data_IF_078338114630
#
_entry.id   IF_078338114630
#
_cell.length_a   1.000
_cell.length_b   1.000
_cell.length_c   1.000
_cell.angle_alpha   90.00
_cell.angle_beta   90.00
_cell.angle_gamma   90.00
#
_symmetry.space_group_name_H-M   'P 1'
#
loop_
_entity.id
_entity.type
_entity.pdbx_description
1 polymer ?
#
# COMPACT_ATOMS: atom_id res chain seq x y z
N UNK A 1 19.84 -6.42 8.58
CA UNK A 1 19.69 -5.73 7.16
C UNK A 1 19.55 -4.61 7.87
N UNK A 2 18.88 -4.14 8.43
CA UNK A 2 18.23 -2.90 9.18
C UNK A 2 19.15 -2.35 9.90
N UNK A 3 19.31 -3.30 10.99
CA UNK A 3 21.10 -2.99 12.13
C UNK A 3 22.42 -2.24 11.26
N UNK A 4 22.14 -3.01 9.78
CA UNK A 4 23.76 -2.62 9.26
C UNK A 4 23.05 -1.66 7.86
N UNK A 5 21.86 -0.90 7.78
CA UNK A 5 21.89 0.17 7.64
C UNK A 5 21.79 1.56 8.43
N UNK A 6 21.41 0.98 9.81
CA UNK A 6 21.75 1.95 10.78
C UNK A 6 22.85 2.36 10.95
N UNK A 7 23.99 1.28 10.86
CA UNK A 7 25.76 1.32 11.09
C UNK A 7 25.82 2.22 10.45
N UNK A 8 25.40 2.24 9.22
CA UNK A 8 26.10 2.95 7.41
C UNK A 8 25.33 4.03 7.19
N UNK A 9 24.21 4.44 7.38
CA UNK A 9 23.35 5.57 7.28
C UNK A 9 23.07 6.49 8.15
N UNK A 10 23.10 6.01 9.79
CA UNK A 10 22.58 6.42 11.03
C UNK A 10 21.42 6.34 11.28
N UNK A 11 20.72 6.13 12.68
CA UNK A 11 19.51 6.00 13.06
C UNK A 11 18.37 6.92 12.36
N UNK A 12 18.75 7.87 11.86
CA UNK A 12 17.80 8.97 11.44
C UNK A 12 16.71 8.06 9.61
N UNK A 13 17.84 7.69 9.67
CA UNK A 13 17.28 6.72 8.42
C UNK A 13 16.88 5.27 8.54
N UNK A 14 16.87 4.92 9.41
CA UNK A 14 15.99 3.73 9.74
C UNK A 14 15.41 3.44 10.60
N UNK A 15 14.48 5.26 10.67
CA UNK A 15 13.89 5.63 12.13
C UNK A 15 12.06 4.77 11.72
N UNK A 16 12.14 5.73 10.14
CA UNK A 16 10.74 4.85 9.54
C UNK A 16 10.26 3.00 9.38
N UNK A 17 11.50 2.69 8.89
CA UNK A 17 11.58 1.53 9.34
C UNK A 17 11.43 0.47 10.20
N UNK A 18 12.41 0.57 11.14
CA UNK A 18 12.21 0.46 12.67
C UNK A 18 10.40 0.88 12.81
N UNK A 19 10.26 1.75 12.86
CA UNK A 19 8.53 2.21 13.34
C UNK A 19 7.82 0.52 12.49
N UNK A 20 7.90 0.48 11.13
CA UNK A 20 6.80 -0.21 10.92
C UNK A 20 6.97 -1.84 11.59
N UNK A 21 8.14 -2.15 12.06
CA UNK A 21 8.51 -3.48 12.19
C UNK A 21 7.86 -3.14 14.26
N UNK A 22 7.85 -1.95 14.76
CA UNK A 22 7.20 -1.80 16.03
C UNK A 22 5.42 -2.24 15.82
N UNK A 23 5.14 -1.18 14.75
CA UNK A 23 3.28 -1.75 13.97
C UNK A 23 3.23 -3.23 14.17
N UNK A 24 3.89 -4.05 13.36
CA UNK A 24 3.78 -5.26 13.10
C UNK A 24 3.57 -6.27 14.33
N UNK A 25 4.57 -5.92 15.55
CA UNK A 25 4.83 -6.28 16.58
C UNK A 25 3.26 -6.18 17.46
N UNK A 26 3.20 -4.35 17.42
CA UNK A 26 2.28 -4.07 18.28
C UNK A 26 0.74 -4.70 17.48
N UNK A 27 0.36 -4.89 16.40
CA UNK A 27 -0.76 -5.87 15.75
C UNK A 27 -0.39 -6.89 15.83
N UNK A 28 0.27 -7.58 16.80
CA UNK A 28 -0.02 -8.81 16.90
C UNK A 28 -0.66 -9.03 18.46
N UNK A 29 -0.44 -8.35 19.75
CA UNK A 29 -0.74 -8.05 20.67
C UNK A 29 -1.96 -7.47 20.72
N UNK A 30 -2.56 -6.48 20.06
CA UNK A 30 -3.51 -5.97 19.49
C UNK A 30 -4.73 -6.91 19.19
N UNK A 31 -4.54 -7.75 18.39
CA UNK A 31 -5.27 -8.86 18.05
C UNK A 31 -5.43 -10.03 19.00
N UNK A 32 -4.22 -10.78 19.73
CA UNK A 32 -4.75 -11.52 20.97
C UNK A 32 -5.41 -10.91 21.88
N UNK A 33 -5.20 -9.60 22.40
CA UNK A 33 -6.29 -8.83 22.94
C UNK A 33 -7.54 -8.39 22.51
N UNK A 34 -7.61 -8.31 21.47
CA UNK A 34 -9.29 -8.15 20.42
C UNK A 34 -9.60 -9.74 20.95
N UNK A 35 -9.09 -10.66 20.09
CA UNK A 35 -9.71 -11.69 20.14
C UNK A 35 -9.95 -12.22 21.77
N UNK A 36 -9.46 -11.75 22.84
CA UNK A 36 -9.67 -12.38 24.31
C UNK A 36 -11.07 -10.89 24.85
N UNK A 37 -10.97 -10.12 24.43
CA UNK A 37 -12.26 -9.17 24.69
C UNK A 37 -13.61 -9.67 24.65
N UNK A 38 -14.57 -8.63 25.64
CA UNK A 38 -15.59 -9.03 25.95
C UNK A 38 -16.39 -8.66 24.67
N UNK A 39 -16.15 -7.49 23.90
CA UNK A 39 -17.14 -6.98 22.53
C UNK A 39 -16.59 -8.45 21.19
N UNK A 40 -15.53 -8.98 21.15
CA UNK A 40 -15.48 -10.02 20.51
C UNK A 40 -16.07 -11.23 21.04
N UNK A 41 -16.08 -11.56 22.19
CA UNK A 41 -16.52 -12.42 22.32
C UNK A 41 -18.42 -12.81 22.40
N UNK A 42 -19.08 -11.31 22.39
CA UNK A 42 -20.28 -11.16 22.63
C UNK A 42 -20.87 -10.95 21.24
N UNK A 43 -20.06 -9.95 20.56
CA UNK A 43 -20.91 -9.02 19.71
C UNK A 43 -20.11 -9.82 18.33
N UNK A 44 -19.22 -10.62 18.17
CA UNK A 44 -18.66 -10.99 16.68
C UNK A 44 -19.78 -12.16 15.94
N UNK A 45 -19.88 -11.99 15.27
CA UNK A 45 -20.66 -13.34 14.16
C UNK A 45 -19.71 -14.19 14.34
N UNK A 46 -20.16 -16.03 14.25
CA UNK A 46 -19.12 -16.83 13.80
C UNK A 46 -19.00 -17.14 12.86
N UNK A 47 -17.57 -17.56 12.03
CA UNK A 47 -17.50 -18.13 11.03
C UNK A 47 -16.49 -16.76 10.23
N UNK A 48 -16.10 -16.37 10.63
CA UNK A 48 -14.87 -15.26 10.13
C UNK A 48 -14.16 -15.01 11.11
N UNK A 49 -12.23 -15.75 10.95
CA UNK A 49 -11.77 -15.54 11.36
C UNK A 49 -10.90 -13.81 10.58
N UNK A 50 -10.98 -12.73 11.79
CA UNK A 50 -10.29 -11.82 11.36
C UNK A 50 -8.58 -11.81 12.14
N UNK A 51 -7.92 -10.86 11.18
CA UNK A 51 -6.58 -10.04 11.55
C UNK A 51 -6.39 -9.01 11.38
N UNK A 52 -6.06 -7.83 11.89
CA UNK A 52 -6.09 -6.37 11.90
C UNK A 52 -5.06 -6.06 12.00
N UNK A 53 -3.87 -5.66 11.27
CA UNK A 53 -2.96 -4.52 11.56
C UNK A 53 -2.88 -3.12 11.48
N UNK A 54 -2.63 -2.36 12.65
CA UNK A 54 -2.79 -1.12 12.86
C UNK A 54 -1.54 -0.77 12.66
N UNK A 55 -1.42 0.02 11.61
CA UNK A 55 -0.39 0.94 11.21
C UNK A 55 -0.18 2.63 11.39
N UNK A 56 0.91 2.89 11.65
CA UNK A 56 1.15 4.52 12.43
C UNK A 56 1.37 5.17 10.76
N UNK A 57 0.40 6.02 10.92
CA UNK A 57 0.95 6.71 9.63
C UNK A 57 1.77 7.96 9.80
N UNK A 58 2.90 7.94 8.75
CA UNK A 58 3.98 8.39 8.59
C UNK A 58 5.36 7.93 9.18
N UNK A 59 5.00 6.24 9.06
CA UNK A 59 6.37 5.22 9.32
C UNK A 59 5.78 4.33 7.80
N UNK A 60 4.62 3.92 7.78
CA UNK A 60 4.42 3.49 6.03
C UNK A 60 4.44 4.80 5.35
N UNK A 61 4.28 3.58 3.70
CA UNK A 61 4.16 4.52 2.46
C UNK A 61 2.32 5.37 2.77
N UNK A 62 1.79 6.53 2.15
CA UNK A 62 0.50 6.76 1.60
C UNK A 62 0.05 5.67 0.94
N UNK A 63 -1.11 5.15 1.00
CA UNK A 63 -1.90 4.58 0.05
C UNK A 63 -3.15 5.16 0.15
N UNK A 64 -3.95 5.67 -1.03
CA UNK A 64 -4.62 6.30 -1.65
C UNK A 64 -5.91 5.90 -1.05
N UNK A 65 -6.99 6.38 -0.11
CA UNK A 65 -8.31 5.59 0.19
C UNK A 65 -9.33 5.24 -1.20
N UNK A 66 -9.39 4.16 -1.12
CA UNK A 66 -10.35 3.46 -1.90
C UNK A 66 -11.74 2.81 -1.47
N UNK A 67 -12.36 3.56 -2.17
CA UNK A 67 -13.64 3.34 -1.42
C UNK A 67 -14.53 2.04 -1.92
N UNK A 68 -15.27 1.27 -1.38
CA UNK A 68 -15.82 -0.08 -1.27
C UNK A 68 -16.77 -0.41 -1.05
N UNK A 69 -18.35 -0.85 -1.14
CA UNK A 69 -19.32 -1.22 -0.41
C UNK A 69 -18.93 -2.57 0.05
N UNK A 70 -18.31 -3.28 1.41
CA UNK A 70 -18.09 -4.40 2.21
C UNK A 70 -19.65 -5.22 1.99
N UNK A 71 -19.68 -6.63 2.13
CA UNK A 71 -20.28 -7.20 2.44
C UNK A 71 -20.90 -6.82 4.37
N UNK A 72 -22.06 -6.46 4.32
CA UNK A 72 -22.67 -6.85 5.52
C UNK A 72 -21.77 -7.42 6.66
N UNK A 73 -21.66 -8.54 6.90
CA UNK A 73 -20.80 -9.07 7.71
C UNK A 73 -18.94 -8.68 8.12
N UNK A 74 -18.29 -8.41 6.82
CA UNK A 74 -17.15 -7.62 6.84
C UNK A 74 -17.18 -6.14 7.79
N UNK A 75 -18.33 -5.34 7.40
CA UNK A 75 -18.35 -4.53 7.90
C UNK A 75 -18.59 -4.36 9.79
N UNK A 76 -19.49 -5.47 10.18
CA UNK A 76 -19.76 -5.56 11.64
C UNK A 76 -18.48 -5.95 11.72
N UNK A 77 -17.57 -6.75 11.40
CA UNK A 77 -16.34 -6.86 12.13
C UNK A 77 -15.44 -5.74 12.12
N UNK A 78 -15.47 -5.29 11.23
CA UNK A 78 -14.50 -3.72 11.43
C UNK A 78 -15.36 -2.99 12.42
N UNK A 79 -16.48 -2.55 12.35
CA UNK A 79 -17.04 -1.66 13.28
C UNK A 79 -17.12 -2.05 15.09
N UNK A 80 -17.11 -3.44 15.25
CA UNK A 80 -16.78 -4.14 17.01
C UNK A 80 -15.32 -4.33 17.14
N UNK A 81 -13.85 -3.94 15.70
CA UNK A 81 -12.83 -3.89 16.11
C UNK A 81 -12.38 -2.15 16.77
N UNK A 82 -13.22 -1.40 15.75
CA UNK A 82 -12.94 -0.25 15.89
C UNK A 82 -13.50 -0.04 17.36
N UNK A 83 -14.72 -0.26 17.90
CA UNK A 83 -14.96 0.06 19.33
C UNK A 83 -13.99 -0.17 20.19
N UNK A 84 -14.13 -1.32 19.40
CA UNK A 84 -12.45 -2.05 20.49
C UNK A 84 -11.52 -1.70 21.09
N UNK A 85 -11.05 -0.82 19.91
CA UNK A 85 -9.69 -0.23 19.49
C UNK A 85 -10.01 0.85 20.55
N UNK A 86 -10.70 1.65 20.06
CA UNK A 86 -11.01 3.75 20.30
C UNK A 86 -11.51 3.45 22.13
N UNK A 87 -12.27 2.04 22.45
CA UNK A 87 -11.65 2.37 24.09
C UNK A 87 -11.08 2.12 24.60
N UNK A 88 -9.77 1.15 24.06
CA UNK A 88 -8.03 1.43 24.60
C UNK A 88 -7.15 2.59 24.17
N UNK A 89 -7.50 3.14 23.24
CA UNK A 89 -6.83 4.34 22.32
C UNK A 89 -7.34 6.03 22.04
N UNK A 90 -8.04 5.91 23.26
CA UNK A 90 -8.58 7.42 22.83
C UNK A 90 -7.84 8.84 22.23
N UNK A 91 -9.05 9.44 21.54
CA UNK A 91 -8.05 10.41 20.65
C UNK A 91 -7.36 10.05 19.26
N UNK A 92 -7.59 8.48 19.25
CA UNK A 92 -7.13 7.87 17.70
C UNK A 92 -8.29 8.18 16.78
N UNK A 93 -8.09 8.52 15.95
CA UNK A 93 -8.93 7.91 14.19
C UNK A 93 -8.24 7.09 13.47
N UNK A 94 -9.02 6.05 13.56
CA UNK A 94 -8.70 4.44 12.39
C UNK A 94 -9.30 4.94 11.17
N UNK A 95 -8.51 4.64 9.83
CA UNK A 95 -8.88 4.67 8.41
C UNK A 95 -8.46 3.28 7.93
N UNK A 96 -9.52 2.43 7.65
CA UNK A 96 -9.50 1.36 6.77
C UNK A 96 -8.48 1.56 5.54
N UNK A 97 -7.87 0.82 5.03
CA UNK A 97 -6.77 0.46 4.01
C UNK A 97 -7.35 -0.52 2.99
N UNK A 98 -8.36 -0.48 2.12
CA UNK A 98 -9.23 -1.71 1.52
C UNK A 98 -8.24 -2.42 0.30
N UNK A 99 -7.25 -1.52 0.07
CA UNK A 99 -6.26 -1.94 -1.19
C UNK A 99 -5.09 -3.53 -0.33
N UNK A 100 -4.83 -3.01 0.78
CA UNK A 100 -4.45 -4.04 1.74
C UNK A 100 -5.21 -5.03 2.08
N UNK A 101 -6.18 -4.80 1.42
CA UNK A 101 -6.92 -6.15 2.37
C UNK A 101 -6.68 -7.32 1.32
N UNK A 102 -6.74 -8.73 2.03
CA UNK A 102 -6.90 -9.61 2.21
C UNK A 102 -7.74 -11.03 2.65
N UNK A 103 -8.09 -12.23 1.90
CA UNK A 103 -8.87 -13.25 2.84
C UNK A 103 -8.75 -14.06 1.91
N UNK A 104 -9.15 -15.11 2.75
CA UNK A 104 -8.91 -17.10 2.31
C UNK A 104 -10.50 -17.11 2.12
N UNK A 105 -11.10 -17.39 1.13
CA UNK A 105 -12.20 -18.24 1.04
C UNK A 105 -12.01 -19.56 0.62
N UNK A 106 -13.34 -20.37 1.40
CA UNK A 106 -13.78 -20.99 0.79
C UNK A 106 -14.92 -21.17 -0.21
N UNK A 107 -14.16 -21.91 -1.36
CA UNK A 107 -15.53 -21.75 -2.37
C UNK A 107 -15.86 -23.46 -3.04
N UNK A 108 -16.69 -23.81 -2.95
CA UNK A 108 -17.48 -24.76 -3.04
C UNK A 108 -17.75 -25.22 -4.33
N UNK A 109 -16.55 -25.82 -5.39
CA UNK A 109 -16.44 -26.37 -6.77
C UNK A 109 -17.54 -27.73 -7.13
N UNK A 110 -18.00 -28.16 -8.31
CA UNK A 110 -18.61 -29.34 -8.64
C UNK A 110 -17.25 -30.63 -8.50
N UNK A 111 -15.79 -29.74 -9.03
CA UNK A 111 -15.09 -30.86 -8.51
C UNK A 111 -14.37 -31.18 -7.44
N UNK A 112 -14.70 -29.89 -6.20
CA UNK A 112 -14.85 -30.58 -4.81
C UNK A 112 -14.21 -28.90 -4.24
N UNK A 113 -13.97 -29.13 -3.22
CA UNK A 113 -14.02 -27.55 -2.35
C UNK A 113 -12.72 -27.10 -2.62
N UNK A 114 -12.46 -25.69 -2.42
CA UNK A 114 -11.00 -25.30 -2.65
C UNK A 114 -11.05 -24.10 -1.89
N UNK A 115 -9.24 -23.67 -1.19
CA UNK A 115 -9.41 -22.74 -0.44
C UNK A 115 -8.42 -21.38 -1.46
N UNK A 116 -9.52 -20.35 -1.40
CA UNK A 116 -8.78 -19.25 -2.60
C UNK A 116 -8.34 -17.85 -1.70
N UNK A 117 -6.90 -17.95 -1.64
CA UNK A 117 -6.50 -16.57 -1.53
C UNK A 117 -5.97 -15.17 -2.00
N UNK A 118 -6.98 -14.72 -2.01
CA UNK A 118 -7.59 -13.66 -3.17
C UNK A 118 -7.41 -12.13 -1.80
N UNK A 119 -7.37 -10.94 -2.76
CA UNK A 119 -7.22 -9.67 -2.11
C UNK A 119 -8.89 -9.38 -1.61
N UNK A 120 -8.94 -8.29 -1.27
CA UNK A 120 -10.55 -7.64 -0.60
C UNK A 120 -11.13 -7.58 -1.85
N UNK A 121 -10.75 -6.96 -2.69
CA UNK A 121 -11.68 -6.41 -3.94
C UNK A 121 -12.22 -7.65 -4.47
N UNK A 122 -11.06 -8.47 -4.81
CA UNK A 122 -11.63 -9.76 -5.18
C UNK A 122 -12.29 -10.76 -4.38
N UNK A 123 -12.23 -10.71 -3.15
CA UNK A 123 -13.69 -11.22 -2.25
C UNK A 123 -15.02 -10.72 -2.38
N UNK A 124 -14.92 -9.33 -2.06
CA UNK A 124 -16.14 -8.12 -2.76
C UNK A 124 -16.89 -8.92 -3.91
N UNK A 125 -15.83 -8.73 -4.93
CA UNK A 125 -16.29 -9.45 -6.54
C UNK A 125 -17.04 -10.82 -6.22
N UNK A 126 -16.65 -11.50 -5.62
CA UNK A 126 -16.80 -13.36 -5.92
C UNK A 126 -18.09 -13.61 -5.00
N UNK A 127 -17.95 -12.62 -3.72
CA UNK A 127 -19.38 -12.53 -2.78
C UNK A 127 -20.49 -12.19 -3.16
N UNK A 128 -20.71 -11.71 -4.55
CA UNK A 128 -21.94 -11.22 -5.60
C UNK A 128 -22.54 -12.52 -6.16
N UNK A 129 -21.46 -13.72 -6.39
CA UNK A 129 -21.87 -14.67 -7.34
C UNK A 129 -23.07 -16.18 -6.42
N UNK A 130 -23.03 -15.80 -4.43
CA UNK A 130 -23.52 -16.72 -3.79
C UNK A 130 -24.77 -16.17 -3.90
N UNK A 131 -25.55 -14.91 -4.82
CA UNK A 131 -27.25 -14.61 -5.05
C UNK A 131 -27.45 -14.66 -6.28
N UNK A 132 -26.43 -14.27 -7.27
CA UNK A 132 -26.46 -14.21 -9.02
C UNK A 132 -25.38 -15.20 -9.58
N UNK A 133 -26.10 -15.59 -10.81
CA UNK A 133 -26.05 -16.99 -11.29
C UNK A 133 -24.90 -16.00 -12.14
N UNK A 134 -25.60 -14.79 -12.73
CA UNK A 134 -24.45 -14.01 -13.98
C UNK A 134 -24.81 -12.63 -13.74
N UNK A 135 -23.36 -11.77 -13.61
CA UNK A 135 -23.54 -10.37 -13.59
C UNK A 135 -22.93 -9.86 -14.12
N UNK A 136 -23.32 -8.21 -15.17
CA UNK A 136 -22.63 -7.85 -16.27
C UNK A 136 -21.09 -6.47 -15.42
N UNK A 137 -20.30 -6.27 -15.83
CA UNK A 137 -19.44 -5.38 -15.00
C UNK A 137 -20.04 -4.25 -14.44
N UNK A 138 -21.19 -3.96 -15.18
CA UNK A 138 -21.88 -2.54 -14.87
C UNK A 138 -22.36 -2.98 -13.27
N UNK A 139 -23.37 -4.20 -13.90
CA UNK A 139 -23.71 -4.77 -12.06
C UNK A 139 -22.56 -4.90 -11.11
N UNK A 140 -21.78 -5.63 -10.89
CA UNK A 140 -20.05 -5.58 -9.82
C UNK A 140 -20.29 -4.29 -9.85
N UNK A 141 -19.61 -3.22 -10.87
CA UNK A 141 -19.49 -1.80 -10.56
C UNK A 141 -20.52 -1.08 -9.77
N UNK A 142 -21.32 -0.92 -10.12
CA UNK A 142 -22.74 -0.81 -9.01
C UNK A 142 -22.48 -0.74 -7.73
N UNK A 143 -22.63 -2.74 -7.43
CA UNK A 143 -22.97 -3.54 -6.14
C UNK A 143 -21.85 -3.24 -5.03
N UNK A 144 -20.13 -3.17 -5.71
CA UNK A 144 -19.56 -3.10 -5.29
C UNK A 144 -18.70 -1.65 -4.92
N UNK A 145 -18.56 -0.58 -5.29
CA UNK A 145 -17.91 0.84 -6.13
C UNK A 145 -16.93 0.82 -6.42
N UNK A 146 -16.17 -0.32 -6.53
CA UNK A 146 -14.78 -0.26 -7.18
C UNK A 146 -14.78 0.39 -7.91
N UNK A 147 -13.70 1.22 -8.02
CA UNK A 147 -12.99 2.16 -9.33
C UNK A 147 -13.20 1.53 -10.27
N UNK A 148 -13.01 1.85 -11.56
CA UNK A 148 -13.37 1.34 -13.08
C UNK A 148 -12.25 0.25 -13.38
N UNK A 149 -10.82 1.07 -13.30
CA UNK A 149 -9.45 0.44 -13.52
C UNK A 149 -9.11 -0.39 -12.45
N UNK A 150 -9.63 -0.49 -11.48
CA UNK A 150 -9.17 -1.72 -10.13
C UNK A 150 -10.08 -2.79 -10.17
N UNK A 151 -11.42 -2.35 -10.79
CA UNK A 151 -12.32 -3.54 -11.19
C UNK A 151 -11.85 -4.08 -11.91
N UNK A 152 -11.39 -3.67 -13.41
CA UNK A 152 -11.09 -4.11 -14.53
C UNK A 152 -9.89 -5.27 -14.10
N UNK A 153 -8.73 -4.60 -13.42
CA UNK A 153 -7.54 -5.65 -12.86
C UNK A 153 -8.00 -6.71 -12.25
N UNK A 154 -8.86 -6.67 -11.40
CA UNK A 154 -9.75 -7.33 -10.22
C UNK A 154 -10.63 -8.70 -11.40
N UNK A 155 -10.97 -8.67 -11.92
CA UNK A 155 -12.13 -9.27 -13.11
C UNK A 155 -11.00 -9.87 -13.83
N UNK A 156 -10.06 -9.23 -14.68
CA UNK A 156 -8.89 -10.13 -15.20
C UNK A 156 -8.29 -11.19 -14.49
N UNK A 157 -8.32 -10.77 -12.79
CA UNK A 157 -7.69 -11.75 -12.33
C UNK A 157 -8.20 -12.82 -12.21
N UNK A 158 -9.65 -12.75 -11.92
CA UNK A 158 -10.48 -14.01 -11.75
C UNK A 158 -10.97 -14.26 -12.75
N UNK A 159 -10.89 -13.69 -14.14
CA UNK A 159 -11.68 -14.50 -15.22
C UNK A 159 -10.94 -15.08 -16.77
N UNK A 160 -9.90 -13.67 -16.71
CA UNK A 160 -9.03 -13.61 -18.25
C UNK A 160 -7.55 -14.89 -17.71
N UNK A 161 -7.24 -14.64 -16.68
CA UNK A 161 -5.38 -15.25 -16.31
C UNK A 161 -5.85 -16.54 -15.80
N UNK A 162 -4.58 -16.90 -15.22
CA UNK A 162 -4.25 -18.28 -15.27
C UNK A 162 -5.13 -19.80 -14.36
N UNK A 163 -5.55 -18.59 -12.89
CA UNK A 163 -6.73 -19.04 -12.16
C UNK A 163 -8.38 -18.45 -12.74
N UNK A 164 -9.00 -18.97 -13.61
CA UNK A 164 -10.49 -18.60 -13.79
C UNK A 164 -11.18 -18.86 -12.89
N UNK A 165 -11.29 -18.33 -11.88
CA UNK A 165 -12.32 -18.78 -11.07
C UNK A 165 -13.88 -18.29 -11.26
N UNK A 166 -13.94 -17.09 -12.43
CA UNK A 166 -14.98 -16.68 -13.35
C UNK A 166 -14.76 -17.08 -14.88
N UNK A 167 -15.98 -17.16 -15.16
CA UNK A 167 -15.86 -17.30 -16.79
C UNK A 167 -16.43 -16.00 -17.46
N UNK A 168 -15.54 -14.90 -18.22
CA UNK A 168 -16.11 -13.71 -18.85
C UNK A 168 -16.99 -14.46 -20.71
N UNK A 169 -17.61 -13.34 -20.84
CA UNK A 169 -18.94 -13.56 -21.60
C UNK A 169 -18.73 -12.30 -22.23
N UNK A 170 -18.04 -11.94 -23.72
CA UNK A 170 -17.63 -12.70 -24.55
C UNK A 170 -15.86 -12.90 -24.07
N UNK A 171 -15.69 -14.36 -24.47
CA UNK A 171 -14.10 -14.91 -24.00
C UNK A 171 -13.37 -13.60 -24.24
N UNK A 172 -12.31 -12.84 -23.70
CA UNK A 172 -11.24 -12.58 -24.14
C UNK A 172 -10.03 -11.65 -23.42
N UNK A 173 -9.23 -11.14 -22.98
CA UNK A 173 -8.07 -10.68 -22.44
C UNK A 173 -8.34 -9.61 -21.40
N UNK A 174 -9.17 -8.80 -22.19
CA UNK A 174 -9.18 -7.67 -21.89
C UNK A 174 -11.02 -7.63 -21.14
N UNK A 175 -10.75 -6.70 -20.15
CA UNK A 175 -12.62 -6.69 -19.95
C UNK A 175 -13.50 -5.16 -20.25
N UNK A 176 -14.18 -4.92 -20.89
CA UNK A 176 -14.52 -4.52 -21.69
C UNK A 176 -15.91 -3.89 -20.44
N UNK A 177 -16.87 -3.16 -20.73
CA UNK A 177 -17.97 -2.38 -20.53
C UNK A 177 -19.50 -3.63 -20.58
N UNK A 178 -19.59 -3.68 -21.73
CA UNK A 178 -20.60 -5.00 -22.24
C UNK A 178 -20.36 -6.63 -21.32
N UNK A 179 -19.00 -6.48 -21.15
CA UNK A 179 -18.88 -7.82 -20.52
C UNK A 179 -19.64 -8.26 -19.48
N UNK A 180 -20.27 -10.13 -19.39
CA UNK A 180 -20.88 -10.09 -18.26
C UNK A 180 -19.77 -11.99 -17.52
N UNK A 181 -19.89 -11.81 -16.81
CA UNK A 181 -19.28 -12.91 -15.79
C UNK A 181 -19.89 -13.55 -15.09
N UNK A 182 -19.50 -15.07 -14.94
CA UNK A 182 -20.24 -16.23 -14.35
C UNK A 182 -19.41 -17.00 -13.80
N UNK A 183 -19.94 -17.79 -12.36
CA UNK A 183 -19.23 -18.42 -11.94
C UNK A 183 -18.89 -19.73 -12.34
N UNK A 184 -17.46 -19.81 -12.40
CA UNK A 184 -16.72 -21.10 -12.87
C UNK A 184 -17.08 -22.80 -12.32
N UNK A 185 -18.35 -23.11 -12.10
CA UNK A 185 -18.97 -24.46 -11.90
C UNK A 185 -17.54 -25.58 -12.20
N UNK A 186 -17.08 -25.31 -13.21
CA UNK A 186 -16.20 -27.03 -14.01
C UNK A 186 -14.85 -26.13 -13.50
N UNK A 187 -14.29 -25.60 -12.85
CA UNK A 187 -12.69 -25.19 -12.08
C UNK A 187 -12.20 -26.77 -11.65
N UNK A 188 -11.24 -25.99 -12.63
CA UNK A 188 -10.26 -27.46 -11.59
C UNK A 188 -9.13 -26.64 -11.18
N UNK A 189 -8.24 -27.40 -10.51
CA UNK A 189 -6.67 -26.82 -9.79
C UNK A 189 -6.09 -28.21 -9.29
N UNK A 190 -5.49 -28.35 -9.89
CA UNK A 190 -4.64 -29.22 -8.56
C UNK A 190 -4.36 -28.93 -6.85
N UNK A 191 -3.86 -28.10 -6.98
CA UNK A 191 -3.88 -27.70 -5.22
C UNK A 191 -5.11 -27.68 -4.55
N UNK A 192 -5.45 -28.04 -3.32
CA UNK A 192 -6.59 -27.17 -1.98
C UNK A 192 -6.53 -25.99 -2.37
N UNK A 193 -5.19 -25.44 -1.78
CA UNK A 193 -5.32 -24.17 -1.65
C UNK A 193 -4.53 -23.09 -2.73
N UNK A 194 -5.00 -22.19 -3.23
CA UNK A 194 -5.16 -21.38 -4.87
C UNK A 194 -4.72 -19.95 -4.37
N UNK A 195 -3.51 -19.46 -4.58
CA UNK A 195 -3.24 -17.98 -4.71
C UNK A 195 -3.93 -17.29 -5.63
N UNK A 196 -4.60 -16.32 -6.16
CA UNK A 196 -5.25 -15.90 -7.43
C UNK A 196 -4.75 -14.44 -7.14
N UNK A 197 -3.70 -14.42 -7.86
CA UNK A 197 -2.49 -12.90 -8.27
C UNK A 197 -3.17 -11.72 -8.70
N UNK A 198 -3.34 -10.88 -8.27
CA UNK A 198 -3.44 -9.60 -8.72
C UNK A 198 -3.12 -8.85 -10.22
N UNK A 199 -3.68 -8.88 -11.20
CA UNK A 199 -3.00 -8.76 -12.72
C UNK A 199 -2.54 -7.33 -12.58
N UNK A 200 -1.15 -6.90 -12.71
CA UNK A 200 -0.87 -5.71 -13.04
C UNK A 200 -0.53 -5.96 -14.45
N UNK A 201 -1.56 -5.30 -15.26
CA UNK A 201 -0.77 -5.07 -16.74
C UNK A 201 -0.32 -3.84 -16.54
N UNK A 202 1.14 -3.97 -16.55
CA UNK A 202 2.23 -3.16 -17.87
C UNK A 202 3.58 -3.60 -16.79
N UNK A 203 4.15 -4.60 -17.90
CA UNK A 203 5.54 -4.87 -18.23
C UNK A 203 5.34 -6.07 -19.22
N UNK A 204 5.76 -5.72 -20.24
CA UNK A 204 6.20 -6.62 -21.83
C UNK A 204 6.69 -7.89 -20.65
N UNK A 205 6.65 -9.33 -21.43
CA UNK A 205 7.18 -9.88 -21.68
C UNK A 205 8.50 -10.31 -20.56
N UNK A 206 8.38 -10.83 -19.94
CA UNK A 206 9.61 -11.59 -18.69
C UNK A 206 9.40 -12.98 -18.75
N UNK A 207 9.62 -13.97 -19.68
CA UNK A 207 10.11 -14.82 -19.86
C UNK A 207 10.50 -15.59 -18.33
N UNK A 208 9.38 -16.41 -17.55
CA UNK A 208 10.56 -17.10 -16.25
C UNK A 208 9.91 -18.41 -16.75
N UNK A 209 11.33 -18.96 -16.82
CA UNK A 209 11.38 -20.80 -17.11
C UNK A 209 11.11 -21.08 -16.11
N UNK A 210 10.29 -22.11 -15.79
CA UNK A 210 10.07 -22.94 -15.23
C UNK A 210 11.11 -24.17 -14.94
N UNK A 211 11.95 -24.48 -13.75
CA UNK A 211 11.84 -25.28 -13.68
C UNK A 211 11.57 -26.29 -12.23
N UNK A 212 11.24 -27.31 -12.58
CA UNK A 212 10.57 -27.79 -11.67
C UNK A 212 11.80 -28.72 -11.01
N UNK A 213 11.51 -29.18 -9.32
CA UNK A 213 12.21 -29.86 -8.61
C UNK A 213 11.66 -29.71 -7.25
N UNK A 214 11.42 -31.19 -7.26
CA UNK A 214 10.70 -32.47 -6.12
C UNK A 214 11.19 -31.59 -4.60
N UNK A 215 10.51 -31.85 -3.37
CA UNK A 215 10.66 -32.57 -1.94
C UNK A 215 10.60 -31.43 -0.81
N UNK A 216 9.51 -31.67 -0.11
CA UNK A 216 9.39 -31.34 1.50
C UNK A 216 9.10 -30.00 2.01
N UNK A 217 7.88 -29.39 1.76
CA UNK A 217 6.90 -28.44 2.29
C UNK A 217 7.19 -28.26 3.80
N UNK A 218 8.58 -27.39 3.59
CA UNK A 218 8.44 -26.89 5.31
C UNK A 218 7.37 -25.50 5.60
N UNK A 219 6.96 -25.18 6.89
CA UNK A 219 6.24 -24.19 7.50
C UNK A 219 6.13 -22.87 6.71
N UNK A 220 4.97 -22.54 5.86
CA UNK A 220 5.26 -21.40 5.32
C UNK A 220 3.92 -20.33 5.93
N UNK A 221 4.95 -19.83 6.69
CA UNK A 221 4.16 -18.93 7.28
C UNK A 221 3.35 -17.83 6.12
N UNK A 222 1.80 -17.51 6.00
CA UNK A 222 1.17 -17.06 4.71
C UNK A 222 1.94 -15.36 4.22
N UNK A 223 3.33 -15.73 3.58
CA UNK A 223 3.81 -14.13 3.23
C UNK A 223 2.66 -13.72 2.71
N UNK A 224 2.59 -12.18 2.88
CA UNK A 224 1.23 -11.20 2.03
C UNK A 224 1.16 -11.66 0.77
N UNK A 225 0.42 -11.94 -0.09
CA UNK A 225 0.20 -10.97 -1.53
C UNK A 225 0.90 -10.49 -2.12
N UNK A 226 2.19 -10.62 -2.61
CA UNK A 226 2.84 -9.52 -2.93
C UNK A 226 2.01 -8.85 -4.21
N UNK A 227 1.53 -7.70 -3.83
CA UNK A 227 1.22 -6.92 -4.96
C UNK A 227 2.69 -6.56 -5.71
N UNK A 228 3.08 -6.37 -6.83
CA UNK A 228 3.79 -5.87 -8.02
C UNK A 228 3.12 -4.68 -8.36
N UNK A 229 4.10 -3.85 -7.81
CA UNK A 229 4.31 -2.43 -8.12
C UNK A 229 4.07 -1.85 -9.07
N UNK A 230 2.68 -1.13 -9.50
CA UNK A 230 2.66 -0.91 -10.83
C UNK A 230 3.24 0.85 -11.28
N UNK A 231 3.05 0.93 -13.01
CA UNK A 231 4.07 1.67 -13.24
C UNK A 231 3.76 3.12 -12.80
N UNK A 232 2.10 3.58 -12.41
CA UNK A 232 2.03 4.90 -12.07
C UNK A 232 2.36 5.02 -10.71
N UNK A 233 2.26 3.72 -9.65
CA UNK A 233 2.85 3.96 -8.45
C UNK A 233 4.07 4.41 -8.25
N UNK A 234 4.97 3.59 -9.12
CA UNK A 234 6.65 3.31 -9.41
C UNK A 234 6.26 5.22 -9.45
N UNK A 235 6.30 5.72 -11.00
CA UNK A 235 6.38 7.42 -10.99
C UNK A 235 5.58 8.16 -10.11
N UNK A 236 4.95 8.10 -9.25
CA UNK A 236 4.41 8.59 -8.12
C UNK A 236 5.19 8.60 -7.10
N UNK A 237 5.76 7.39 -6.73
CA UNK A 237 6.29 7.46 -5.28
C UNK A 237 8.19 7.92 -5.98
N UNK A 238 8.33 7.71 -6.95
CA UNK A 238 9.76 8.71 -7.34
C UNK A 238 9.84 10.52 -7.62
N UNK A 239 8.33 10.60 -7.68
CA UNK A 239 7.84 12.05 -7.60
C UNK A 239 7.98 12.85 -6.53
N UNK A 240 7.37 12.10 -5.59
CA UNK A 240 7.26 12.17 -3.82
C UNK A 240 8.75 12.41 -3.51
N UNK A 241 9.63 11.30 -3.83
CA UNK A 241 11.02 11.20 -3.39
C UNK A 241 11.91 12.71 -3.68
N UNK A 242 11.72 12.99 -4.90
CA UNK A 242 12.16 14.47 -5.69
C UNK A 242 11.26 15.45 -4.54
N UNK A 243 10.54 15.38 -4.36
CA UNK A 243 9.48 16.90 -3.52
C UNK A 243 9.99 16.72 -2.16
N UNK A 244 10.51 15.28 -1.58
CA UNK A 244 10.71 15.12 -0.15
C UNK A 244 12.52 15.43 -0.09
N UNK A 245 13.10 15.31 -1.13
CA UNK A 245 14.58 16.00 -1.40
C UNK A 245 14.68 17.04 -1.01
N UNK A 246 13.52 18.20 -1.95
CA UNK A 246 13.13 19.86 -2.12
C UNK A 246 13.39 20.33 -0.45
N UNK A 247 12.50 19.47 0.41
CA UNK A 247 12.07 19.90 1.96
C UNK A 247 13.48 19.76 2.51
N UNK A 248 13.90 18.67 2.28
CA UNK A 248 15.44 18.23 3.17
C UNK A 248 16.17 19.59 2.84
N UNK A 249 16.50 19.41 1.51
CA UNK A 249 17.49 20.69 0.99
C UNK A 249 16.33 22.11 2.25
N UNK A 250 15.88 22.83 1.81
CA UNK A 250 14.92 23.89 2.77
C UNK A 250 15.54 24.07 3.71
N UNK A 251 15.09 23.02 5.02
CA UNK A 251 15.15 22.49 5.86
C UNK A 251 17.05 22.36 6.61
N UNK A 252 17.97 21.95 5.36
CA UNK A 252 19.21 21.87 5.69
C UNK A 252 19.53 23.44 5.49
N UNK A 253 19.21 24.17 4.19
CA UNK A 253 19.70 25.67 3.91
C UNK A 253 19.57 26.25 5.54
N UNK A 254 18.03 26.19 5.88
CA UNK A 254 17.49 27.26 6.91
C UNK A 254 18.20 26.90 8.25
N UNK A 255 18.47 25.63 8.80
CA UNK A 255 19.45 25.12 9.92
C UNK A 255 20.40 25.57 9.77
N UNK A 256 21.26 25.42 8.48
CA UNK A 256 22.35 26.56 8.17
C UNK A 256 22.90 28.39 8.62
N UNK A 257 21.66 28.56 7.75
CA UNK A 257 21.54 29.83 8.02
C UNK A 257 21.18 30.42 9.31
N UNK A 258 20.38 30.15 9.95
CA UNK A 258 19.59 30.49 11.29
C UNK A 258 21.21 30.18 12.28
N UNK A 259 22.59 29.49 11.58
CA UNK A 259 23.47 28.85 13.07
C UNK A 259 24.22 30.33 12.50
N UNK A 260 25.00 30.11 11.34
CA UNK A 260 25.71 31.42 10.54
C UNK A 260 25.63 32.41 10.44
N UNK A 261 23.92 32.94 10.80
CA UNK A 261 23.87 34.18 10.24
C UNK A 261 24.30 34.66 8.68
N UNK A 262 25.16 35.06 8.36
CA UNK A 262 26.00 35.30 7.14
C UNK A 262 26.59 34.30 6.58
N UNK A 263 26.38 34.07 5.85
CA UNK A 263 27.55 33.06 4.55
C UNK A 263 27.36 33.52 3.02
N UNK A 264 28.61 32.61 2.79
CA UNK A 264 28.79 32.95 1.24
C UNK A 264 28.51 31.94 0.32
N UNK A 265 27.85 32.26 -1.19
CA UNK A 265 27.21 31.04 -1.82
C UNK A 265 28.48 29.86 -1.76
N UNK A 266 30.01 30.14 -2.11
CA UNK A 266 30.30 28.81 -2.30
C UNK A 266 30.44 28.00 -0.69
N UNK A 267 30.74 28.75 0.55
CA UNK A 267 30.42 28.27 1.40
C UNK A 267 28.99 27.61 2.09
N UNK A 268 27.97 27.87 2.14
CA UNK A 268 26.93 27.93 2.23
C UNK A 268 26.96 26.48 0.83
N UNK A 269 26.92 26.40 -0.18
CA UNK A 269 27.20 25.04 -1.31
C UNK A 269 28.04 23.78 0.07
N UNK A 270 29.13 24.54 -0.01
CA UNK A 270 30.12 23.05 0.57
C UNK A 270 29.37 22.73 2.06
N UNK A 271 28.68 23.20 2.64
CA UNK A 271 28.15 22.48 4.19
C UNK A 271 27.10 22.20 3.61
N UNK A 272 25.94 22.32 2.60
CA UNK A 272 24.81 21.62 1.85
C UNK A 272 25.56 19.84 1.40
N UNK A 273 26.21 20.36 0.58
CA UNK A 273 26.76 19.03 0.09
C UNK A 273 27.27 18.10 1.28
N UNK A 274 28.29 18.66 2.39
CA UNK A 274 28.48 17.99 3.19
C UNK A 274 27.16 17.32 4.43
N UNK A 275 26.11 18.15 4.42
CA UNK A 275 24.75 17.27 4.86
C UNK A 275 24.20 16.84 4.50
N UNK A 276 24.02 16.35 3.07
CA UNK A 276 23.05 16.26 2.14
C UNK A 276 23.59 14.41 1.75
N UNK A 277 23.27 13.69 1.74
CA UNK A 277 23.89 12.43 1.22
C UNK A 277 23.02 11.84 0.17
N UNK A 278 22.50 13.00 -1.19
CA UNK A 278 21.86 12.55 -2.45
C UNK A 278 22.30 13.53 -3.33
N UNK A 279 22.36 13.21 -4.42
CA UNK A 279 22.71 13.99 -5.26
C UNK A 279 21.86 15.37 -5.79
N UNK A 280 22.45 16.49 -6.04
CA UNK A 280 21.26 17.77 -6.30
C UNK A 280 22.26 18.04 -7.29
N UNK A 281 21.50 18.78 -8.11
CA UNK A 281 21.75 19.77 -9.45
C UNK A 281 22.16 21.33 -8.90
N UNK A 282 23.21 21.47 -9.65
CA UNK A 282 22.98 22.95 -8.65
C UNK A 282 22.00 24.15 -9.20
N UNK A 283 21.48 23.56 -10.49
CA UNK A 283 20.29 24.68 -10.81
C UNK A 283 19.12 24.45 -10.06
N UNK A 284 18.94 23.08 -9.50
CA UNK A 284 17.74 23.20 -8.36
C UNK A 284 18.45 23.73 -7.39
N UNK A 285 19.33 23.76 -6.32
CA UNK A 285 19.73 24.39 -5.16
C UNK A 285 19.69 25.97 -5.48
N UNK A 286 19.71 26.49 -6.63
CA UNK A 286 19.53 27.90 -7.09
C UNK A 286 17.76 28.19 -7.39
N UNK A 287 17.37 27.80 -7.36
CA UNK A 287 15.79 27.58 -7.05
C UNK A 287 15.35 27.57 -5.79
N UNK A 288 15.79 26.64 -4.90
CA UNK A 288 15.75 26.21 -3.43
C UNK A 288 15.91 27.47 -2.84
N UNK A 289 17.17 28.16 -3.24
CA UNK A 289 17.65 29.82 -2.42
C UNK A 289 16.91 30.75 -2.73
N UNK A 290 16.62 30.80 -3.99
CA UNK A 290 15.40 32.09 -4.01
C UNK A 290 14.06 31.62 -3.69
N UNK A 291 13.87 30.69 -3.90
CA UNK A 291 12.24 30.69 -3.03
C UNK A 291 12.65 30.59 -1.58
N UNK A 292 13.63 30.62 -1.11
CA UNK A 292 13.65 30.72 0.24
C UNK A 292 13.60 32.66 0.72
N UNK A 293 14.08 33.13 -0.25
CA UNK A 293 14.51 34.82 -0.71
C UNK A 293 12.93 35.52 -0.55
N UNK A 294 12.00 35.02 -1.08
CA UNK A 294 10.90 34.90 -1.34
C UNK A 294 10.02 34.91 -0.42
N UNK A 295 10.35 33.69 0.52
CA UNK A 295 10.02 33.32 1.53
C UNK A 295 10.35 34.48 2.89
N UNK A 296 11.10 35.09 2.47
CA UNK A 296 11.88 36.42 3.88
C UNK A 296 12.61 35.71 4.80
N UNK A 297 13.15 34.04 4.62
CA UNK A 297 14.14 33.04 5.16
C UNK A 297 15.73 33.65 5.14
N UNK A 298 15.76 34.39 3.91
CA UNK A 298 16.94 35.04 3.47
C UNK A 298 16.92 36.02 2.66
N UNK A 299 18.14 37.09 2.79
CA UNK A 299 18.17 38.28 1.96
C UNK A 299 19.47 37.85 1.45
N UNK A 300 19.79 38.71 0.31
CA UNK A 300 21.09 38.66 -0.31
C UNK A 300 21.62 40.22 0.41
N UNK A 301 23.10 40.79 0.81
CA UNK A 301 23.35 40.85 0.84
C UNK A 301 23.68 42.42 -0.03
N UNK A 302 23.14 43.63 0.43
CA UNK A 302 23.05 44.66 -0.47
C UNK A 302 24.40 45.28 -1.03
N UNK A 303 25.72 44.52 -0.80
CA UNK A 303 26.83 45.24 -1.64
C UNK A 303 27.36 43.79 -2.26
N UNK A 304 27.14 42.48 -1.95
CA UNK A 304 27.82 41.52 -2.15
C UNK A 304 26.51 40.67 -2.50
N UNK A 305 25.64 40.42 -3.92
CA UNK A 305 24.93 39.33 -4.56
C UNK A 305 25.40 37.96 -3.76
N UNK A 306 26.68 37.64 -3.58
CA UNK A 306 27.25 36.35 -3.20
C UNK A 306 27.09 35.79 -1.75
N UNK A 307 26.60 36.61 -1.04
CA UNK A 307 26.43 36.79 0.50
C UNK A 307 25.17 36.73 0.66
N UNK A 308 24.71 35.79 1.57
CA UNK A 308 23.12 35.77 2.31
C UNK A 308 23.18 35.77 3.94
N UNK A 309 22.44 36.83 4.05
CA UNK A 309 21.59 37.04 5.67
C UNK A 309 20.68 36.18 5.84
N UNK A 310 20.73 35.96 7.14
CA UNK A 310 19.19 35.07 7.42
C UNK A 310 18.39 35.94 8.28
N UNK A 311 16.69 35.62 7.92
CA UNK A 311 16.14 37.00 8.45
C UNK A 311 15.29 36.54 9.67
N UNK A 312 15.17 35.34 9.61
CA UNK A 312 14.07 35.20 10.79
C UNK A 312 14.72 33.95 11.86
#
# INVERSE_FOLDING_TARGET
>A
MISKLKTECGSQFTNKLEGMFKDIELSKEINESFKQSSQARTKLPSGIEMSVHVLTTGYWPTYPPMVVRLPHELNVYQDIFKEFYLSKYSGRRLMWQNSLGHCVLKADFTKGKKELAVSLFQTVVLMLFNDAEKLSFQDIKDSTAIEDKELRRTLQSLACGKVRVLQKLPKGREVEDDDSFVFNEGFSAPLYRIKVQVLISDLGHFKFRLLTFYGQMRLYQVNAIQMKETVEENTSTTERVFQDRQYQVDAAIVRIMKTRKVLSHTLLITELFQQLKFPIKPADLKKRIESLIDREYLERDKNNPQIYNYLA
#
